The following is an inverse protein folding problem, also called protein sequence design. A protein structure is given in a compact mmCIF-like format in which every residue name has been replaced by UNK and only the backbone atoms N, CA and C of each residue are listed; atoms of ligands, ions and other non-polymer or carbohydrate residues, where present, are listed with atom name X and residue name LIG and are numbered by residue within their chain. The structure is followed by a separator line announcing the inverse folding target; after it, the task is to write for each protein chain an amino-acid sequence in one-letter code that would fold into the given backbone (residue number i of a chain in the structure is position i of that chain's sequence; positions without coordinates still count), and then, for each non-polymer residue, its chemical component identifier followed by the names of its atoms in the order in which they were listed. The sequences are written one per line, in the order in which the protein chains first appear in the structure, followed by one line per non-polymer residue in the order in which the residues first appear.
data_IF_157797128010
#
_entry.id   IF_157797128010
#
_cell.length_a   1.000
_cell.length_b   1.000
_cell.length_c   1.000
_cell.angle_alpha   90.00
_cell.angle_beta   90.00
_cell.angle_gamma   90.00
#
_symmetry.space_group_name_H-M   'P 1'
#
loop_
_entity.id
_entity.type
_entity.pdbx_description
1 polymer ?
#
# COMPACT_ATOMS: atom_id res chain seq x y z
N UNK A 1 98.90 -7.83 -34.07
CA UNK A 1 98.74 -8.71 -35.61
C UNK A 1 97.62 -9.84 -35.52
N UNK A 2 96.46 -9.59 -36.42
CA UNK A 2 95.67 -9.12 -37.05
C UNK A 2 94.20 -8.73 -36.71
N UNK A 3 93.63 -8.00 -36.38
CA UNK A 3 92.17 -7.50 -37.57
C UNK A 3 92.18 -8.33 -38.36
N UNK A 4 90.86 -8.37 -38.95
CA UNK A 4 90.00 -7.51 -39.91
C UNK A 4 88.49 -8.63 -39.94
N UNK A 5 87.43 -8.33 -40.12
CA UNK A 5 86.51 -7.67 -40.55
C UNK A 5 85.80 -9.22 -41.55
N UNK A 6 84.90 -9.50 -42.60
CA UNK A 6 83.61 -8.41 -42.70
C UNK A 6 82.28 -9.15 -42.51
N UNK A 7 81.19 -8.66 -42.56
CA UNK A 7 79.56 -8.67 -43.73
C UNK A 7 79.55 -9.61 -44.22
N UNK A 8 78.32 -10.24 -44.25
CA UNK A 8 76.57 -9.54 -43.95
C UNK A 8 75.52 -10.15 -44.51
N UNK A 9 74.53 -10.56 -44.06
CA UNK A 9 73.39 -10.51 -44.22
C UNK A 9 72.52 -11.90 -45.31
N UNK A 10 71.97 -12.96 -44.49
CA UNK A 10 70.38 -13.52 -45.11
C UNK A 10 69.63 -13.98 -44.55
N UNK A 11 68.72 -13.57 -43.76
CA UNK A 11 67.23 -13.74 -43.50
C UNK A 11 66.92 -14.84 -43.71
N UNK A 12 66.49 -15.47 -42.68
CA UNK A 12 64.89 -16.47 -42.93
C UNK A 12 64.90 -16.80 -41.22
N UNK A 13 63.53 -16.78 -40.78
CA UNK A 13 62.76 -16.80 -39.77
C UNK A 13 62.08 -18.37 -39.66
N UNK A 14 61.61 -19.08 -38.42
CA UNK A 14 61.88 -20.37 -37.57
C UNK A 14 60.44 -21.13 -37.68
N UNK A 15 60.32 -22.13 -36.67
CA UNK A 15 60.12 -22.10 -35.55
C UNK A 15 60.62 -23.27 -34.78
N UNK A 16 61.21 -23.06 -33.28
CA UNK A 16 60.88 -24.12 -31.92
C UNK A 16 59.59 -23.73 -31.92
N UNK A 17 58.90 -24.53 -30.80
CA UNK A 17 59.45 -25.75 -30.04
C UNK A 17 57.94 -26.46 -29.80
N UNK A 18 58.37 -28.05 -29.60
CA UNK A 18 57.73 -28.68 -29.11
C UNK A 18 57.06 -28.59 -27.77
N UNK A 19 55.42 -28.78 -27.74
CA UNK A 19 54.68 -29.20 -26.67
C UNK A 19 52.94 -28.95 -27.48
N UNK A 20 52.26 -29.60 -27.69
CA UNK A 20 50.57 -29.95 -27.26
C UNK A 20 50.32 -31.35 -27.48
N UNK A 21 50.29 -31.75 -26.09
CA UNK A 21 49.20 -32.70 -25.50
C UNK A 21 48.30 -32.20 -25.00
N UNK A 22 46.64 -32.01 -25.95
CA UNK A 22 45.59 -31.34 -25.53
C UNK A 22 45.38 -32.40 -24.41
N UNK A 23 45.16 -31.26 -23.01
CA UNK A 23 44.53 -32.07 -21.67
C UNK A 23 43.22 -31.12 -21.82
N UNK A 24 42.67 -32.24 -21.52
CA UNK A 24 41.05 -32.55 -21.57
C UNK A 24 40.39 -31.45 -20.30
N UNK A 25 40.47 -30.60 -20.30
CA UNK A 25 39.75 -29.53 -18.98
C UNK A 25 38.18 -29.34 -19.94
N UNK A 26 37.59 -30.02 -20.14
CA UNK A 26 35.97 -29.95 -20.58
C UNK A 26 35.60 -28.88 -19.80
N UNK A 27 34.86 -28.09 -20.16
CA UNK A 27 34.13 -27.10 -19.68
C UNK A 27 33.43 -27.03 -18.46
N UNK A 28 33.93 -27.04 -17.35
CA UNK A 28 32.60 -26.64 -16.26
C UNK A 28 31.68 -25.32 -16.81
N UNK A 29 31.66 -25.24 -17.75
CA UNK A 29 29.95 -23.95 -17.69
C UNK A 29 29.25 -23.66 -16.95
N UNK A 30 29.23 -22.95 -16.20
CA UNK A 30 28.09 -22.93 -15.00
C UNK A 30 26.81 -22.67 -15.81
N UNK A 31 26.25 -23.36 -16.48
CA UNK A 31 25.11 -23.45 -17.08
C UNK A 31 23.53 -22.93 -16.52
N UNK A 32 24.14 -22.07 -15.79
CA UNK A 32 22.51 -21.66 -15.06
C UNK A 32 21.78 -20.71 -15.67
N UNK A 33 21.27 -20.50 -16.92
CA UNK A 33 20.25 -19.55 -17.07
C UNK A 33 20.08 -18.10 -16.29
N UNK A 34 20.48 -17.15 -17.29
CA UNK A 34 20.36 -15.79 -16.32
C UNK A 34 19.23 -15.28 -15.73
N UNK A 35 18.17 -16.13 -16.01
CA UNK A 35 17.12 -15.93 -15.61
C UNK A 35 16.62 -16.63 -13.49
N UNK A 36 17.04 -18.11 -14.18
CA UNK A 36 17.27 -19.05 -13.00
C UNK A 36 18.46 -18.39 -11.94
N UNK A 37 19.57 -17.79 -12.25
CA UNK A 37 20.17 -17.07 -11.03
C UNK A 37 20.16 -15.87 -10.57
N UNK A 38 18.93 -15.00 -11.77
CA UNK A 38 18.25 -13.83 -10.80
C UNK A 38 17.31 -14.14 -9.67
N UNK A 39 16.30 -15.38 -10.40
CA UNK A 39 15.57 -15.92 -9.65
C UNK A 39 15.82 -16.82 -8.42
N UNK A 40 17.43 -17.29 -8.37
CA UNK A 40 17.87 -17.55 -7.06
C UNK A 40 18.50 -16.35 -6.12
N UNK A 41 18.85 -15.45 -6.65
CA UNK A 41 19.38 -13.92 -6.20
C UNK A 41 18.37 -12.94 -5.59
N UNK A 42 16.70 -13.54 -5.88
CA UNK A 42 15.48 -13.33 -4.96
C UNK A 42 15.22 -13.80 -3.81
N UNK A 43 15.59 -15.11 -3.82
CA UNK A 43 15.66 -16.29 -2.69
C UNK A 43 16.86 -15.92 -1.87
N UNK A 44 18.22 -15.03 -2.17
CA UNK A 44 19.06 -14.71 -1.20
C UNK A 44 18.97 -13.57 0.01
N UNK A 45 18.66 -14.01 0.87
CA UNK A 45 17.43 -13.27 1.73
C UNK A 45 18.72 -12.67 2.93
N UNK A 46 18.83 -11.41 3.46
CA UNK A 46 19.89 -10.77 3.99
C UNK A 46 19.60 -11.12 5.40
N UNK A 47 19.89 -11.67 6.04
CA UNK A 47 20.02 -12.18 7.65
C UNK A 47 19.48 -11.01 8.83
N UNK A 48 19.65 -10.00 8.22
CA UNK A 48 19.76 -8.85 9.31
C UNK A 48 18.05 -8.55 8.97
N UNK A 49 18.10 -8.19 7.61
CA UNK A 49 16.32 -8.25 7.25
C UNK A 49 15.13 -9.28 7.19
N UNK A 50 15.61 -10.44 7.25
CA UNK A 50 14.95 -11.60 7.91
C UNK A 50 14.83 -11.21 9.59
N UNK A 51 15.29 -11.27 10.46
CA UNK A 51 15.11 -11.05 11.77
C UNK A 51 14.24 -10.07 12.48
N UNK A 52 14.72 -8.55 11.51
CA UNK A 52 13.99 -7.46 11.79
C UNK A 52 12.29 -7.67 10.92
N UNK A 53 12.16 -8.49 9.93
CA UNK A 53 11.54 -8.65 9.40
C UNK A 53 10.18 -9.24 10.27
N UNK A 54 10.76 -10.55 11.20
CA UNK A 54 10.30 -11.38 12.18
C UNK A 54 9.78 -10.32 13.43
N UNK A 55 10.17 -9.77 13.39
CA UNK A 55 10.23 -8.80 14.70
C UNK A 55 8.84 -8.06 14.30
N UNK A 56 8.53 -7.67 13.07
CA UNK A 56 7.39 -6.64 12.89
C UNK A 56 6.22 -7.62 12.54
N UNK A 57 6.75 -8.57 12.12
CA UNK A 57 5.48 -9.56 12.14
C UNK A 57 4.81 -10.04 13.44
N UNK A 58 6.27 -9.96 14.54
CA UNK A 58 5.31 -10.26 15.58
C UNK A 58 4.70 -9.07 16.06
N UNK A 59 5.38 -8.14 16.47
CA UNK A 59 4.20 -6.38 16.74
C UNK A 59 3.24 -6.50 16.12
N UNK A 60 3.23 -7.05 14.30
CA UNK A 60 1.96 -6.75 14.09
C UNK A 60 0.51 -7.64 14.77
N UNK A 61 1.05 -8.98 15.23
CA UNK A 61 0.15 -9.46 16.34
C UNK A 61 -0.06 -9.11 17.66
N UNK A 62 0.61 -8.25 18.47
CA UNK A 62 0.21 -7.41 19.15
C UNK A 62 -1.79 -7.15 19.21
N UNK A 63 -2.32 -6.92 20.59
CA UNK A 63 -3.56 -6.97 20.76
C UNK A 63 -4.07 -5.49 19.90
N UNK A 64 -5.17 -5.79 19.53
CA UNK A 64 -6.19 -5.17 18.84
C UNK A 64 -7.47 -4.80 19.24
N UNK A 65 -8.00 -3.98 19.74
CA UNK A 65 -9.09 -3.46 19.90
C UNK A 65 -10.53 -3.88 18.86
N UNK A 66 -10.08 -4.11 17.95
CA UNK A 66 -11.17 -4.56 16.73
C UNK A 66 -10.95 -6.04 16.68
N UNK A 67 -11.76 -7.09 16.78
CA UNK A 67 -11.72 -8.54 15.86
C UNK A 67 -11.25 -8.27 14.50
N UNK A 68 -10.31 -8.63 14.49
CA UNK A 68 -9.73 -9.43 12.86
C UNK A 68 -10.08 -10.20 12.30
N UNK A 69 -10.44 -10.50 11.38
CA UNK A 69 -10.16 -11.91 10.61
C UNK A 69 -8.89 -11.75 10.37
N UNK A 70 -8.98 -13.59 10.01
CA UNK A 70 -7.35 -14.20 9.69
C UNK A 70 -6.55 -13.38 8.36
N UNK A 71 -7.34 -13.80 7.58
CA UNK A 71 -7.25 -12.61 5.93
C UNK A 71 -6.88 -11.11 6.48
N UNK A 72 -7.48 -10.55 7.21
CA UNK A 72 -7.06 -8.95 7.29
C UNK A 72 -5.58 -9.08 8.31
N UNK A 73 -5.68 -9.90 9.09
CA UNK A 73 -4.21 -9.89 10.01
C UNK A 73 -3.35 -10.69 8.91
N UNK A 74 -3.46 -11.65 8.39
CA UNK A 74 -2.35 -11.80 7.62
C UNK A 74 -1.90 -10.69 6.69
N UNK A 75 -2.31 -10.35 5.74
CA UNK A 75 -2.72 -9.21 5.07
C UNK A 75 -1.54 -8.08 5.93
N UNK A 76 -2.03 -7.59 7.32
CA UNK A 76 -1.30 -6.52 7.83
C UNK A 76 -0.26 -7.16 8.57
N UNK A 77 0.21 -7.77 8.71
CA UNK A 77 0.99 -8.57 8.98
C UNK A 77 2.43 -8.98 8.35
N UNK A 78 1.88 -9.41 6.89
CA UNK A 78 2.77 -9.55 5.42
C UNK A 78 3.67 -8.38 5.19
N UNK A 79 2.68 -7.53 5.26
CA UNK A 79 2.55 -6.18 5.38
C UNK A 79 3.86 -5.35 5.95
N UNK A 80 3.84 -5.46 7.81
CA UNK A 80 4.76 -5.12 8.25
C UNK A 80 5.78 -5.85 8.42
N UNK A 81 5.85 -7.70 8.14
CA UNK A 81 6.90 -8.21 7.83
C UNK A 81 8.08 -7.45 6.60
N UNK A 82 7.58 -7.08 5.86
CA UNK A 82 7.70 -6.92 4.35
C UNK A 82 8.68 -5.51 4.57
N UNK A 83 8.07 -4.23 5.12
CA UNK A 83 8.44 -3.12 5.69
C UNK A 83 9.54 -3.58 6.77
N UNK A 84 9.75 -4.31 7.93
CA UNK A 84 10.42 -4.46 8.53
C UNK A 84 11.88 -5.08 7.97
N UNK A 85 11.83 -5.89 6.85
CA UNK A 85 12.50 -6.55 6.09
C UNK A 85 13.55 -5.57 5.09
N UNK A 86 12.90 -4.58 4.76
CA UNK A 86 13.42 -3.64 3.62
C UNK A 86 14.24 -3.20 4.72
N UNK A 87 13.68 -2.13 6.04
CA UNK A 87 14.11 -1.81 7.23
C UNK A 87 15.76 -1.99 7.53
N UNK A 88 15.12 -3.50 7.84
CA UNK A 88 16.51 -4.61 8.37
C UNK A 88 17.84 -4.24 7.45
N UNK A 89 17.53 -4.37 6.20
CA UNK A 89 18.18 -4.46 4.90
C UNK A 89 19.37 -2.72 4.86
N UNK A 90 18.45 -2.05 5.27
CA UNK A 90 19.24 -0.45 5.00
C UNK A 90 19.52 -0.78 6.21
N UNK A 91 19.29 -1.11 7.41
CA UNK A 91 19.95 -0.61 8.92
C UNK A 91 21.24 -1.62 9.09
N UNK A 92 21.53 -2.98 8.19
CA UNK A 92 22.44 -3.68 8.17
C UNK A 92 23.51 -3.06 7.12
N UNK A 93 22.99 -2.35 5.87
CA UNK A 93 23.84 -2.31 5.36
C UNK A 93 24.51 -0.22 5.78
N UNK A 94 23.70 0.54 6.50
CA UNK A 94 24.45 1.64 6.99
C UNK A 94 25.12 1.07 7.66
N UNK A 95 25.13 -0.03 8.91
CA UNK A 95 25.94 -0.12 9.98
C UNK A 95 27.10 -0.78 9.33
N UNK A 96 27.45 -1.78 8.38
CA UNK A 96 28.13 -2.29 7.27
C UNK A 96 29.09 -1.20 7.56
N UNK A 97 28.69 -0.02 6.38
CA UNK A 97 29.23 0.90 6.10
C UNK A 97 30.11 1.69 6.42
N UNK A 98 29.31 2.16 8.31
CA UNK A 98 30.00 3.10 8.70
C UNK A 98 30.63 2.53 10.02
N UNK A 99 30.31 1.18 10.59
CA UNK A 99 30.79 1.00 11.66
C UNK A 99 32.40 0.25 11.38
N UNK A 100 31.22 -1.29 10.85
CA UNK A 100 31.68 -2.80 10.60
C UNK A 100 32.94 -2.19 9.25
N UNK A 101 33.16 -1.67 8.24
CA UNK A 101 34.14 -1.34 7.46
C UNK A 101 35.09 -1.10 8.03
N UNK A 102 35.52 0.11 9.01
CA UNK A 102 36.49 -0.53 9.78
C UNK A 102 37.11 -0.86 10.96
N UNK A 103 35.79 -1.87 11.51
CA UNK A 103 36.01 -2.65 12.27
C UNK A 103 37.42 -3.79 12.04
N UNK A 104 38.31 -3.40 12.64
CA UNK A 104 39.53 -4.53 12.84
C UNK A 104 39.19 -6.11 12.91
N UNK A 105 38.01 -5.84 13.81
CA UNK A 105 37.52 -7.55 13.94
C UNK A 105 36.15 -8.24 12.82
N UNK A 106 36.09 -7.57 11.98
CA UNK A 106 34.98 -7.55 11.05
C UNK A 106 35.47 -7.89 9.69
N UNK A 107 35.90 -8.73 8.81
CA UNK A 107 34.83 -9.65 9.24
C UNK A 107 34.97 -10.95 10.50
N UNK A 108 33.99 -11.57 11.14
CA UNK A 108 34.32 -12.80 11.85
C UNK A 108 34.60 -14.02 11.28
N UNK A 109 35.37 -15.40 11.43
CA UNK A 109 35.00 -16.40 11.20
C UNK A 109 33.99 -17.17 10.84
N UNK A 110 34.55 -17.57 9.58
CA UNK A 110 33.53 -18.15 8.72
C UNK A 110 32.46 -19.12 9.71
N UNK A 111 32.96 -19.91 10.48
CA UNK A 111 32.06 -21.02 11.56
C UNK A 111 31.35 -19.93 12.44
N UNK A 112 31.29 -18.48 12.57
CA UNK A 112 30.80 -17.49 13.18
C UNK A 112 29.62 -17.23 12.76
N UNK A 113 29.77 -16.51 11.53
CA UNK A 113 29.04 -16.65 9.94
C UNK A 113 27.98 -17.77 10.12
N UNK A 114 28.57 -18.90 10.03
CA UNK A 114 27.48 -19.94 9.81
C UNK A 114 26.60 -20.03 10.84
N UNK A 115 27.05 -19.97 11.52
CA UNK A 115 26.19 -20.43 13.17
C UNK A 115 25.29 -19.12 13.45
N UNK A 116 25.70 -17.97 13.16
CA UNK A 116 24.29 -16.65 13.21
C UNK A 116 23.60 -16.72 12.13
N UNK A 117 24.08 -16.87 10.67
CA UNK A 117 22.61 -17.56 9.91
C UNK A 117 22.01 -18.19 10.10
N UNK A 118 22.80 -19.53 10.69
CA UNK A 118 21.85 -21.20 10.97
C UNK A 118 20.38 -20.58 12.18
N UNK A 119 21.22 -19.66 13.01
CA UNK A 119 20.68 -19.50 14.14
C UNK A 119 18.99 -18.25 13.36
N UNK A 120 19.23 -17.50 12.76
CA UNK A 120 18.83 -16.56 12.10
C UNK A 120 17.39 -17.21 11.44
N UNK A 121 17.72 -18.17 10.57
CA UNK A 121 17.11 -18.86 9.66
C UNK A 121 15.71 -19.97 10.58
N UNK A 122 16.78 -20.18 12.07
CA UNK A 122 15.80 -20.93 12.91
C UNK A 122 14.29 -19.89 13.83
N UNK A 123 15.60 -19.34 14.17
CA UNK A 123 14.69 -18.67 15.76
C UNK A 123 13.73 -17.69 15.01
N UNK A 124 13.73 -16.82 13.97
CA UNK A 124 13.17 -16.25 13.05
C UNK A 124 11.59 -16.67 12.75
N UNK A 125 11.44 -17.59 11.74
CA UNK A 125 10.13 -18.25 11.64
C UNK A 125 9.51 -19.30 12.96
N UNK A 126 10.22 -19.35 14.13
CA UNK A 126 9.99 -20.19 15.33
C UNK A 126 9.63 -18.80 16.34
N UNK A 127 10.00 -17.71 16.23
CA UNK A 127 9.04 -16.71 16.93
C UNK A 127 7.95 -16.06 16.11
N UNK A 128 7.92 -15.95 14.66
CA UNK A 128 6.62 -15.91 14.38
C UNK A 128 5.83 -16.74 14.47
N UNK A 129 6.13 -18.07 14.27
CA UNK A 129 4.92 -19.21 14.69
C UNK A 129 4.70 -19.41 16.47
N UNK A 130 5.80 -19.21 17.30
CA UNK A 130 5.32 -18.61 18.66
C UNK A 130 4.18 -17.95 19.08
N UNK A 131 4.85 -16.26 18.48
CA UNK A 131 3.77 -15.85 18.51
C UNK A 131 2.29 -15.39 18.64
N UNK A 132 2.21 -16.30 17.25
CA UNK A 132 0.47 -17.14 16.97
C UNK A 132 0.11 -17.40 18.48
N UNK A 133 0.09 -18.56 19.21
CA UNK A 133 -0.46 -18.54 20.75
C UNK A 133 -0.72 -17.53 21.41
N UNK A 134 -0.13 -16.64 21.72
CA UNK A 134 -0.51 -15.21 22.72
C UNK A 134 -1.38 -14.59 21.13
N UNK A 135 -1.48 -14.55 20.14
CA UNK A 135 -2.36 -13.63 19.79
C UNK A 135 -3.34 -14.56 19.59
N UNK A 136 -3.73 -15.63 19.28
CA UNK A 136 -5.32 -16.08 19.05
C UNK A 136 -5.61 -15.60 20.61
N UNK A 137 -5.05 -16.36 21.38
CA UNK A 137 -5.63 -15.73 22.96
C UNK A 137 -6.08 -14.71 23.15
N UNK A 138 -5.41 -13.94 22.80
CA UNK A 138 -6.23 -12.10 23.13
C UNK A 138 -7.09 -11.47 22.19
N UNK A 139 -7.25 -12.56 20.46
CA UNK A 139 -8.58 -12.25 19.59
C UNK A 139 -9.55 -12.63 20.34
N UNK A 140 -9.37 -14.43 20.92
CA UNK A 140 -10.75 -15.01 21.71
C UNK A 140 -11.05 -13.98 22.87
N UNK A 141 -10.01 -13.29 23.84
CA UNK A 141 -10.39 -12.50 24.60
C UNK A 141 -11.23 -11.08 24.01
N UNK A 142 -10.72 -10.21 22.67
CA UNK A 142 -11.74 -9.36 22.73
C UNK A 142 -13.43 -10.01 21.61
N UNK A 143 -13.07 -11.18 21.14
CA UNK A 143 -14.36 -11.72 20.24
C UNK A 143 -15.35 -12.11 21.65
N UNK A 144 -15.07 -12.62 22.65
CA UNK A 144 -15.79 -12.64 23.83
C UNK A 144 -16.26 -11.87 24.10
N UNK A 145 -15.57 -10.22 24.18
CA UNK A 145 -16.42 -9.16 24.90
C UNK A 145 -17.04 -8.50 23.92
N UNK A 146 -17.35 -8.55 22.91
CA UNK A 146 -17.87 -8.52 21.67
C UNK A 146 -18.49 -9.19 21.29
N UNK A 147 -19.42 -10.15 22.06
CA UNK A 147 -19.99 -11.05 21.62
C UNK A 147 -19.96 -12.31 20.63
N UNK A 148 -18.77 -12.15 20.30
CA UNK A 148 -18.88 -12.98 18.50
C UNK A 148 -18.13 -14.25 18.89
N UNK A 149 -17.95 -15.00 17.96
CA UNK A 149 -17.95 -16.03 17.74
C UNK A 149 -16.38 -15.93 17.55
N UNK A 150 -15.68 -16.27 18.60
CA UNK A 150 -13.52 -16.28 18.85
C UNK A 150 -12.98 -17.05 17.22
N UNK A 151 -11.94 -17.07 16.85
CA UNK A 151 -11.30 -17.06 15.94
C UNK A 151 -10.45 -18.72 16.26
N UNK A 152 -10.80 -19.81 15.33
CA UNK A 152 -10.32 -21.05 15.55
C UNK A 152 -8.92 -20.93 15.29
N UNK A 153 -8.53 -22.17 16.20
CA UNK A 153 -6.50 -22.13 15.76
C UNK A 153 -6.27 -22.40 14.57
N UNK A 154 -6.84 -23.20 13.46
CA UNK A 154 -6.44 -23.33 12.18
C UNK A 154 -7.09 -22.96 11.42
N UNK A 155 -7.94 -21.54 11.66
CA UNK A 155 -8.02 -20.30 11.14
C UNK A 155 -7.05 -18.83 10.81
N UNK A 156 -6.37 -19.34 12.28
CA UNK A 156 -5.67 -18.33 12.90
C UNK A 156 -4.08 -18.98 12.24
N UNK A 157 -4.23 -19.91 12.21
CA UNK A 157 -2.79 -20.46 11.59
C UNK A 157 -2.64 -20.16 10.12
N UNK A 158 -3.99 -19.90 9.20
CA UNK A 158 -4.16 -18.96 8.17
C UNK A 158 -3.21 -18.00 7.96
N UNK A 159 -3.67 -17.47 8.93
CA UNK A 159 -2.69 -15.44 8.96
C UNK A 159 -0.83 -16.10 8.44
N UNK A 160 -0.48 -16.57 8.79
CA UNK A 160 0.68 -17.23 8.34
C UNK A 160 0.84 -17.36 7.27
N UNK A 161 0.53 -18.14 6.71
CA UNK A 161 0.68 -18.31 5.35
C UNK A 161 0.01 -17.34 4.43
N UNK A 162 -0.95 -16.30 4.64
CA UNK A 162 -1.30 -14.98 4.10
C UNK A 162 0.05 -14.08 4.11
N UNK A 163 0.60 -13.73 5.70
CA UNK A 163 1.81 -13.01 5.93
C UNK A 163 2.53 -13.46 4.95
N UNK A 164 3.12 -14.69 4.65
CA UNK A 164 3.92 -15.04 3.58
C UNK A 164 3.96 -14.84 2.44
N UNK A 165 3.04 -15.21 2.19
CA UNK A 165 2.23 -15.03 0.58
C UNK A 165 2.73 -13.28 0.08
N UNK A 166 1.88 -13.08 0.60
CA UNK A 166 1.96 -11.16 0.79
C UNK A 166 3.43 -10.33 1.09
N UNK A 167 4.02 -10.72 2.08
CA UNK A 167 5.54 -10.41 2.18
C UNK A 167 6.01 -10.75 1.42
N UNK A 168 6.48 -12.06 0.39
CA UNK A 168 7.29 -12.71 -0.47
C UNK A 168 6.89 -11.48 -1.59
N UNK A 169 5.47 -11.70 -2.23
CA UNK A 169 5.23 -10.94 -2.83
C UNK A 169 5.49 -9.33 -2.94
N UNK A 170 5.56 -8.40 -2.07
CA UNK A 170 5.65 -7.24 -1.76
C UNK A 170 7.54 -7.22 -1.98
N UNK A 171 8.29 -7.97 -1.40
CA UNK A 171 9.73 -8.30 -1.60
C UNK A 171 9.86 -8.14 -2.72
N UNK A 172 9.20 -9.77 -3.57
CA UNK A 172 9.52 -9.80 -5.10
C UNK A 172 9.43 -8.40 -5.90
N UNK A 173 8.28 -7.92 -5.48
CA UNK A 173 7.74 -6.56 -6.19
C UNK A 173 8.88 -5.03 -6.39
N UNK A 174 9.60 -5.04 -4.91
CA UNK A 174 10.34 -4.05 -4.67
C UNK A 174 11.65 -4.71 -5.20
N UNK A 175 11.70 -5.98 -5.30
CA UNK A 175 13.52 -6.33 -5.81
C UNK A 175 13.42 -5.99 -7.22
N UNK A 176 12.37 -6.52 -7.68
CA UNK A 176 12.20 -6.51 -9.38
C UNK A 176 12.21 -4.85 -9.96
N UNK A 177 11.47 -3.58 -9.13
CA UNK A 177 11.92 -2.37 -8.94
C UNK A 177 13.22 -2.20 -9.00
N UNK A 178 14.34 -2.39 -8.19
CA UNK A 178 15.52 -2.30 -7.81
C UNK A 178 16.24 -2.79 -8.92
N UNK A 179 15.99 -3.79 -9.59
CA UNK A 179 16.96 -4.28 -10.42
C UNK A 179 16.46 -3.89 -11.65
N UNK A 180 14.86 -3.59 -11.86
CA UNK A 180 15.16 -3.01 -12.98
C UNK A 180 15.57 -1.32 -13.18
N UNK A 181 15.81 -0.80 -12.09
CA UNK A 181 16.43 0.69 -11.95
C UNK A 181 17.98 0.15 -12.36
N UNK A 182 18.82 -0.67 -11.96
CA UNK A 182 20.05 -1.28 -11.80
C UNK A 182 20.37 -1.36 -12.86
N UNK A 183 18.88 -2.17 -13.75
CA UNK A 183 19.66 -2.49 -15.59
C UNK A 183 19.55 -1.25 -16.48
N UNK A 184 18.34 -0.61 -15.88
CA UNK A 184 17.70 0.94 -16.39
C UNK A 184 19.57 1.97 -16.82
N UNK A 185 19.50 1.73 -15.53
CA UNK A 185 21.53 2.43 -15.38
C UNK A 185 22.27 1.89 -15.78
N UNK A 186 22.96 0.55 -15.85
CA UNK A 186 23.31 -0.33 -16.59
C UNK A 186 23.16 0.41 -18.58
N UNK A 187 22.50 -0.03 -18.70
CA UNK A 187 22.25 0.68 -20.02
C UNK A 187 22.50 1.87 -20.54
N UNK A 188 22.12 3.18 -19.39
CA UNK A 188 22.74 4.57 -20.01
C UNK A 188 24.45 4.22 -19.53
N UNK A 189 24.65 3.68 -18.48
CA UNK A 189 26.50 3.95 -18.44
C UNK A 189 27.23 3.30 -19.96
N UNK A 190 26.06 2.08 -20.20
CA UNK A 190 27.25 1.43 -21.89
C UNK A 190 26.60 1.78 -22.97
N UNK A 191 25.47 2.60 -22.65
CA UNK A 191 24.83 3.63 -24.05
C UNK A 191 25.41 5.20 -24.27
N UNK A 192 25.78 5.71 -22.84
CA UNK A 192 26.16 7.07 -22.16
C UNK A 192 27.43 8.07 -22.24
N UNK A 193 28.32 6.43 -21.47
CA UNK A 193 29.35 6.80 -20.81
C UNK A 193 29.07 7.85 -19.59
N UNK A 194 27.93 7.58 -19.10
CA UNK A 194 27.40 8.83 -17.99
C UNK A 194 28.12 7.88 -16.50
N UNK A 195 28.66 8.76 -15.50
CA UNK A 195 28.96 8.30 -14.46
C UNK A 195 28.05 7.60 -13.75
N UNK A 196 28.51 6.42 -12.91
CA UNK A 196 27.68 5.31 -12.18
C UNK A 196 26.38 6.19 -11.15
N UNK A 197 27.07 7.15 -10.42
CA UNK A 197 26.13 7.91 -9.77
C UNK A 197 24.61 8.30 -10.44
N UNK A 198 25.07 9.26 -11.03
CA UNK A 198 24.05 9.96 -12.19
C UNK A 198 23.09 8.47 -13.23
N UNK A 199 24.04 7.89 -13.76
CA UNK A 199 22.98 6.78 -13.91
C UNK A 199 22.16 6.61 -13.16
N UNK A 200 22.63 6.15 -11.62
CA UNK A 200 21.51 5.19 -10.90
C UNK A 200 20.34 6.19 -10.34
N UNK A 201 20.41 7.73 -10.10
CA UNK A 201 19.43 8.65 -10.42
C UNK A 201 19.14 9.08 -11.43
N UNK A 202 19.46 8.71 -12.26
CA UNK A 202 18.70 9.00 -13.25
C UNK A 202 17.42 7.97 -14.03
N UNK A 203 18.14 6.70 -13.13
CA UNK A 203 17.46 4.95 -13.50
C UNK A 203 16.51 5.11 -12.40
N UNK A 204 16.68 5.48 -11.47
CA UNK A 204 15.66 5.80 -10.28
C UNK A 204 14.60 6.95 -10.53
N UNK A 205 14.88 7.73 -11.17
CA UNK A 205 13.38 8.64 -11.43
C UNK A 205 12.96 8.20 -12.74
N UNK A 206 13.05 7.82 -13.69
CA UNK A 206 12.89 7.05 -14.69
C UNK A 206 11.75 5.89 -14.43
N UNK A 207 12.00 4.83 -13.28
CA UNK A 207 11.78 4.10 -12.68
C UNK A 207 10.35 4.19 -11.82
N UNK A 208 10.45 5.78 -11.27
CA UNK A 208 9.40 6.49 -10.15
C UNK A 208 8.37 7.14 -11.19
N UNK A 209 9.15 7.58 -11.86
CA UNK A 209 8.09 8.23 -12.91
C UNK A 209 7.16 7.51 -13.72
N UNK A 210 7.46 6.50 -14.26
CA UNK A 210 7.11 5.49 -14.82
C UNK A 210 5.70 4.50 -13.67
N UNK A 211 6.27 4.25 -12.58
CA UNK A 211 5.43 3.97 -11.64
C UNK A 211 3.89 4.98 -11.34
N UNK A 212 4.77 6.20 -11.09
CA UNK A 212 3.72 7.15 -10.92
C UNK A 212 2.45 7.37 -11.65
N UNK A 213 3.18 7.28 -13.17
CA UNK A 213 2.13 7.38 -14.46
C UNK A 213 1.23 5.72 -14.56
N UNK A 214 1.91 4.95 -14.13
CA UNK A 214 0.84 3.54 -14.05
C UNK A 214 0.00 4.02 -13.07
N UNK A 215 0.49 4.35 -11.98
CA UNK A 215 -0.18 3.93 -11.05
C UNK A 215 -1.68 5.29 -10.98
N UNK A 216 -1.03 6.56 -11.42
CA UNK A 216 -2.30 7.51 -11.41
C UNK A 216 -2.96 7.26 -12.76
N UNK A 217 -2.40 6.96 -14.01
CA UNK A 217 -3.39 6.97 -14.85
C UNK A 217 -3.73 5.62 -15.17
N UNK A 218 -3.18 4.41 -14.80
CA UNK A 218 -4.13 3.26 -15.81
C UNK A 218 -4.49 2.65 -14.25
N UNK A 219 -3.93 2.24 -12.85
CA UNK A 219 -4.34 1.39 -11.94
C UNK A 219 -5.72 2.21 -10.93
N UNK A 220 -5.06 3.67 -11.27
CA UNK A 220 -6.43 4.60 -10.26
C UNK A 220 -7.36 4.90 -11.51
N UNK A 221 -7.62 5.22 -12.38
CA UNK A 221 -8.45 5.37 -13.70
C UNK A 221 -9.24 4.25 -13.81
N UNK A 222 -8.70 3.09 -14.11
CA UNK A 222 -9.25 1.83 -14.22
C UNK A 222 -9.75 1.21 -12.32
N UNK A 223 -9.71 1.44 -11.74
CA UNK A 223 -10.01 0.92 -10.76
C UNK A 223 -11.61 1.92 -9.90
N UNK A 224 -11.28 3.15 -10.24
CA UNK A 224 -12.41 3.94 -10.27
C UNK A 224 -13.40 3.61 -11.57
N UNK A 225 -13.17 3.41 -12.61
CA UNK A 225 -14.22 2.91 -13.78
C UNK A 225 -15.20 1.65 -13.39
N UNK A 226 -14.01 0.34 -12.80
CA UNK A 226 -14.42 -0.64 -12.49
C UNK A 226 -15.12 -0.66 -11.03
N UNK A 227 -15.13 0.25 -10.04
CA UNK A 227 -15.49 0.29 -8.74
C UNK A 227 -16.94 1.57 -9.31
N UNK A 228 -16.73 1.88 -9.92
CA UNK A 228 -18.27 2.84 -10.43
C UNK A 228 -19.24 1.38 -11.56
N UNK A 229 -18.80 0.88 -12.47
CA UNK A 229 -19.00 -0.10 -13.42
C UNK A 229 -20.25 -0.99 -11.93
N UNK A 230 -18.98 -1.51 -11.05
CA UNK A 230 -19.52 -2.87 -10.11
C UNK A 230 -20.92 -1.90 -9.13
N UNK A 231 -20.59 -0.50 -8.54
CA UNK A 231 -21.52 -0.33 -7.43
C UNK A 231 -22.94 0.66 -8.15
N UNK A 232 -22.88 0.79 -9.61
CA UNK A 232 -23.69 1.80 -10.46
C UNK A 232 -24.83 0.97 -9.67
N UNK A 233 -25.55 -0.14 -10.26
CA UNK A 233 -26.81 -0.84 -9.97
C UNK A 233 -27.30 -0.63 -8.77
N UNK A 234 -26.80 -0.59 -7.20
CA UNK A 234 -26.25 -0.75 -5.82
C UNK A 234 -27.27 0.84 -5.97
N UNK A 235 -25.85 1.69 -6.41
CA UNK A 235 -25.74 3.53 -6.24
C UNK A 235 -27.31 4.15 -6.80
N UNK A 236 -27.80 3.49 -7.93
CA UNK A 236 -28.96 3.91 -8.44
C UNK A 236 -30.36 3.84 -7.91
N UNK A 237 -30.36 2.53 -6.97
CA UNK A 237 -31.45 1.90 -6.43
C UNK A 237 -31.71 3.04 -5.26
N UNK A 238 -32.65 3.29 -4.39
CA UNK A 238 -33.35 3.83 -3.21
C UNK A 238 -33.56 2.94 -2.16
N UNK A 239 -33.34 2.92 -1.20
CA UNK A 239 -33.15 2.46 0.41
C UNK A 239 -34.57 2.03 0.26
N UNK A 240 -34.85 0.93 1.05
CA UNK A 240 -35.87 0.41 1.17
C UNK A 240 -36.67 1.55 2.02
N UNK A 241 -38.17 1.88 1.68
CA UNK A 241 -38.50 2.67 3.05
C UNK A 241 -38.42 4.14 2.63
N UNK A 242 -37.39 4.74 1.59
CA UNK A 242 -37.12 5.37 1.38
C UNK A 242 -37.53 6.33 0.30
N UNK A 243 -38.21 7.56 0.66
CA UNK A 243 -39.05 8.03 -0.40
C UNK A 243 -38.26 9.82 -0.37
N UNK A 244 -38.52 10.37 -1.74
CA UNK A 244 -37.68 11.46 -2.24
C UNK A 244 -38.09 12.60 -1.05
N UNK A 245 -37.88 13.60 -0.29
CA UNK A 245 -38.18 14.23 0.65
C UNK A 245 -38.82 15.38 -0.52
N UNK A 246 -39.96 15.68 0.55
CA UNK A 246 -40.49 17.00 -0.17
C UNK A 246 -40.20 18.59 0.56
N UNK A 247 -39.87 18.15 1.74
CA UNK A 247 -38.99 19.60 2.61
C UNK A 247 -37.91 20.48 1.54
N UNK A 248 -38.18 21.53 1.37
CA UNK A 248 -37.14 22.63 1.01
C UNK A 248 -35.81 22.32 1.30
N UNK A 249 -35.57 22.22 2.19
CA UNK A 249 -34.41 22.20 3.23
C UNK A 249 -33.76 21.12 3.00
N UNK A 250 -33.89 19.88 2.43
CA UNK A 250 -33.29 18.61 2.06
C UNK A 250 -32.84 18.90 0.38
N UNK A 251 -31.94 18.55 -0.72
CA UNK A 251 -31.47 18.33 -1.63
C UNK A 251 -32.32 17.31 -1.93
N UNK A 252 -32.15 16.64 -3.23
CA UNK A 252 -33.30 15.82 -4.11
C UNK A 252 -35.14 16.35 -3.70
N UNK A 253 -35.18 17.14 -3.16
CA UNK A 253 -36.55 18.16 -3.37
C UNK A 253 -37.62 18.54 -4.47
N UNK A 254 -38.50 18.45 -4.52
CA UNK A 254 -38.86 19.56 -5.61
C UNK A 254 -38.60 20.80 -6.28
N UNK A 255 -37.64 21.51 -5.50
CA UNK A 255 -36.94 22.81 -5.27
C UNK A 255 -35.62 22.29 -5.46
N UNK A 256 -35.05 21.24 -5.00
CA UNK A 256 -33.35 20.82 -5.41
C UNK A 256 -33.12 21.11 -6.29
N UNK A 257 -31.86 21.62 -7.00
CA UNK A 257 -30.83 21.79 -7.58
C UNK A 257 -30.79 20.57 -8.29
N UNK A 258 -30.18 19.55 -7.33
CA UNK A 258 -29.96 18.47 -7.43
C UNK A 258 -30.85 17.24 -7.31
N UNK A 259 -31.48 16.42 -8.70
CA UNK A 259 -32.52 15.62 -8.73
C UNK A 259 -32.06 14.62 -7.96
N UNK A 260 -33.03 13.85 -7.37
CA UNK A 260 -33.37 13.03 -6.16
C UNK A 260 -32.32 11.92 -6.43
N UNK A 261 -32.54 11.33 -7.93
CA UNK A 261 -32.21 10.00 -8.51
C UNK A 261 -30.62 10.67 -8.81
N UNK A 262 -29.87 11.61 -8.80
CA UNK A 262 -28.54 11.74 -8.73
C UNK A 262 -28.05 11.97 -7.64
N UNK A 263 -28.51 11.75 -6.64
CA UNK A 263 -27.61 11.69 -5.43
C UNK A 263 -26.71 10.16 -4.79
N UNK A 264 -27.08 9.51 -5.67
CA UNK A 264 -27.09 7.68 -5.38
C UNK A 264 -27.42 7.46 -4.20
N UNK A 265 -27.61 6.30 -3.77
CA UNK A 265 -27.78 5.41 -2.71
C UNK A 265 -27.56 6.34 -1.13
N UNK A 266 -26.63 6.21 -0.41
CA UNK A 266 -26.22 7.43 0.17
C UNK A 266 -26.78 8.53 0.62
N UNK A 267 -26.51 9.21 -0.30
CA UNK A 267 -27.28 10.61 -0.91
C UNK A 267 -28.24 10.61 -0.47
N UNK A 268 -29.38 9.27 -0.63
CA UNK A 268 -31.21 9.83 -0.51
C UNK A 268 -31.22 9.06 0.64
N UNK A 269 -30.51 8.14 1.24
CA UNK A 269 -30.60 7.78 2.75
C UNK A 269 -30.11 9.02 3.46
N UNK A 270 -29.08 9.62 3.43
CA UNK A 270 -28.62 11.02 4.27
C UNK A 270 -29.77 12.09 3.90
N UNK A 271 -30.51 12.65 2.52
CA UNK A 271 -31.35 13.27 2.85
C UNK A 271 -32.57 12.75 3.17
N UNK A 272 -33.09 11.79 3.32
CA UNK A 272 -34.20 11.13 3.63
C UNK A 272 -34.65 10.88 5.12
N UNK A 273 -33.54 10.83 5.40
CA UNK A 273 -33.32 10.91 7.51
C UNK A 273 -33.20 11.77 8.03
N UNK A 274 -33.62 11.55 9.07
CA UNK A 274 -33.19 12.99 10.29
C UNK A 274 -34.46 12.85 11.15
N UNK A 275 -33.95 14.15 12.35
CA UNK A 275 -35.04 14.14 13.12
C UNK A 275 -35.91 15.77 12.46
N UNK A 276 -37.04 15.73 12.53
CA UNK A 276 -37.70 16.86 12.11
C UNK A 276 -37.39 17.64 12.89
N UNK A 277 -38.24 18.93 12.63
CA UNK A 277 -38.28 19.81 13.59
C UNK A 277 -39.45 20.02 14.57
N UNK A 278 -40.29 19.25 14.43
CA UNK A 278 -41.03 18.52 15.33
C UNK A 278 -40.65 17.99 16.26
N UNK A 279 -39.67 16.99 16.09
CA UNK A 279 -39.90 16.00 17.09
C UNK A 279 -38.45 16.64 17.89
N UNK A 280 -37.43 17.84 17.22
CA UNK A 280 -36.50 18.32 17.89
C UNK A 280 -36.93 19.27 18.60
N UNK A 281 -38.28 19.69 18.36
CA UNK A 281 -38.60 20.82 19.35
C UNK A 281 -39.49 19.63 20.54
N UNK A 282 -40.06 19.00 20.28
CA UNK A 282 -40.57 17.76 21.72
C UNK A 282 -38.79 17.38 22.32
N UNK A 283 -37.90 17.26 21.67
CA UNK A 283 -36.78 17.04 22.32
C UNK A 283 -36.12 17.72 23.14
N UNK A 284 -36.46 18.67 22.51
CA UNK A 284 -35.54 20.05 23.14
C UNK A 284 -36.53 21.38 24.09
N UNK A 285 -37.45 20.54 24.23
CA UNK A 285 -38.61 21.81 24.73
C UNK A 285 -38.57 23.16 24.62
N UNK A 286 -38.08 23.31 23.15
CA UNK A 286 -38.17 24.75 22.68
C UNK A 286 -37.90 24.45 21.35
N UNK A 287 -39.12 25.39 20.38
CA UNK A 287 -38.99 25.82 18.90
C UNK A 287 -37.93 25.30 18.31
N UNK A 288 -37.39 24.36 17.35
CA UNK A 288 -36.76 23.74 16.64
C UNK A 288 -36.95 24.55 15.15
N UNK A 289 -35.94 24.47 14.39
CA UNK A 289 -35.65 24.48 12.92
C UNK A 289 -36.03 23.35 12.13
N UNK A 290 -36.02 23.12 10.86
CA UNK A 290 -35.60 22.20 10.29
C UNK A 290 -34.28 22.30 9.48
N UNK A 291 -33.65 20.84 10.14
CA UNK A 291 -32.28 20.53 9.35
C UNK A 291 -32.03 20.96 8.24
N UNK A 292 -31.03 21.78 7.79
CA UNK A 292 -31.15 22.01 5.99
C UNK A 292 -29.54 20.31 6.05
N UNK A 293 -29.84 19.53 5.07
CA UNK A 293 -28.96 18.63 4.36
C UNK A 293 -29.44 18.52 3.03
N UNK A 294 -27.70 19.31 2.59
CA UNK A 294 -26.85 19.02 1.24
C UNK A 294 -26.47 18.19 1.09
N UNK A 295 -26.76 17.49 -0.11
CA UNK A 295 -26.01 16.43 -1.10
C UNK A 295 -25.83 16.58 -2.58
N UNK A 296 -24.65 16.02 -3.13
CA UNK A 296 -24.33 15.77 -4.50
C UNK A 296 -23.78 14.79 -4.78
N UNK A 297 -24.41 13.91 -5.59
CA UNK A 297 -23.64 12.54 -5.39
C UNK A 297 -22.43 12.89 -7.02
N UNK A 298 -22.14 11.64 -7.49
CA UNK A 298 -21.89 11.68 -8.84
C UNK A 298 -22.36 11.85 -9.91
N UNK A 299 -23.29 11.74 -9.77
CA UNK A 299 -24.03 11.52 -10.86
C UNK A 299 -25.27 13.42 -10.93
N UNK A 300 -24.32 14.31 -10.31
CA UNK A 300 -25.50 15.71 -9.97
C UNK A 300 -25.14 15.93 -11.48
N UNK A 301 -23.15 15.97 -11.55
CA UNK A 301 -22.80 17.29 -12.49
C UNK A 301 -21.89 15.72 -13.00
N UNK A 302 -21.40 16.44 -14.58
CA UNK A 302 -20.54 15.47 -15.06
C UNK A 302 -18.50 15.41 -14.13
N UNK A 303 -18.53 16.89 -13.83
CA UNK A 303 -17.11 17.12 -13.19
C UNK A 303 -16.84 17.50 -12.14
N UNK A 304 -15.92 17.95 -10.70
CA UNK A 304 -16.20 18.31 -9.95
C UNK A 304 -17.05 20.01 -9.49
N UNK A 305 -16.21 20.50 -10.74
CA UNK A 305 -16.79 21.77 -10.68
C UNK A 305 -17.96 22.22 -10.69
N UNK A 306 -18.52 21.15 -11.87
CA UNK A 306 -20.09 21.30 -11.58
C UNK A 306 -21.03 20.91 -10.16
N UNK A 307 -20.29 19.51 -9.78
CA UNK A 307 -21.07 19.61 -8.87
C UNK A 307 -20.58 20.50 -7.34
N UNK A 308 -19.69 21.23 -7.06
CA UNK A 308 -19.56 21.65 -6.39
C UNK A 308 -20.33 23.24 -6.68
N UNK A 309 -20.76 23.45 -7.39
CA UNK A 309 -21.52 24.80 -8.00
C UNK A 309 -23.03 23.94 -7.74
N UNK A 310 -23.46 22.97 -8.19
CA UNK A 310 -24.58 22.86 -7.90
C UNK A 310 -25.04 22.24 -5.88
N UNK A 311 -23.83 22.10 -5.40
CA UNK A 311 -24.02 21.80 -3.90
C UNK A 311 -23.89 23.97 -3.07
N UNK A 312 -22.96 24.33 -3.76
CA UNK A 312 -22.75 26.00 -3.67
C UNK A 312 -24.26 26.62 -3.58
N UNK A 313 -24.81 26.32 -4.67
CA UNK A 313 -26.38 26.58 -5.45
C UNK A 313 -27.77 26.54 -4.13
N UNK A 314 -27.81 24.60 -3.72
CA UNK A 314 -27.85 24.11 -2.80
C UNK A 314 -27.89 25.12 -1.33
N UNK A 315 -26.94 25.30 -1.20
CA UNK A 315 -26.40 26.26 0.24
C UNK A 315 -27.10 27.16 0.68
N UNK A 316 -27.38 28.44 -0.93
CA UNK A 316 -27.32 29.43 -1.03
C UNK A 316 -29.11 29.06 -0.84
N UNK A 317 -29.80 28.39 -1.63
CA UNK A 317 -31.15 28.26 -1.82
C UNK A 317 -31.75 27.81 -0.54
N UNK A 318 -30.89 26.99 0.27
CA UNK A 318 -31.49 26.67 1.44
C UNK A 318 -31.45 27.64 2.78
N UNK A 319 -30.31 29.00 2.39
CA UNK A 319 -30.25 29.67 3.39
C UNK A 319 -29.16 29.15 4.52
N UNK A 320 -28.45 27.87 3.99
CA UNK A 320 -26.94 26.97 5.04
C UNK A 320 -26.69 28.20 5.68
N UNK A 321 -26.05 29.33 4.82
CA UNK A 321 -25.09 29.97 5.79
C UNK A 321 -25.97 31.12 6.62
N UNK A 322 -27.38 31.27 6.55
CA UNK A 322 -27.78 31.71 7.92
C UNK A 322 -27.58 31.05 9.32
N UNK A 323 -27.79 29.48 8.59
CA UNK A 323 -27.64 28.55 10.41
C UNK A 323 -26.61 28.94 11.29
N UNK A 324 -26.86 28.39 12.30
CA UNK A 324 -25.35 28.55 13.58
C UNK A 324 -24.48 28.00 13.36
N UNK A 325 -24.68 26.60 12.88
CA UNK A 325 -23.49 25.61 12.14
C UNK A 325 -23.73 25.29 10.68
N UNK A 326 -22.72 25.52 10.03
CA UNK A 326 -22.54 24.78 8.69
C UNK A 326 -21.47 23.52 8.89
N UNK A 327 -21.66 22.60 8.61
CA UNK A 327 -20.94 21.35 8.37
C UNK A 327 -20.99 20.79 7.45
N UNK A 328 -19.14 20.66 6.99
CA UNK A 328 -18.78 20.11 5.97
C UNK A 328 -18.56 18.49 6.30
N UNK A 329 -19.59 17.42 5.58
CA UNK A 329 -19.23 16.19 6.04
C UNK A 329 -18.48 15.38 4.89
N UNK A 330 -17.44 14.97 4.91
CA UNK A 330 -16.40 14.52 3.97
C UNK A 330 -17.12 13.19 4.10
N UNK A 331 -17.81 12.22 2.76
CA UNK A 331 -18.33 10.93 2.56
C UNK A 331 -17.10 9.89 2.62
N UNK A 332 -17.37 8.76 2.77
CA UNK A 332 -16.68 7.57 2.53
C UNK A 332 -16.57 7.11 1.49
N UNK A 333 -15.53 6.34 0.77
CA UNK A 333 -15.99 5.67 -0.89
C UNK A 333 -17.14 5.27 -0.98
N UNK A 334 -17.87 5.31 -0.60
CA UNK A 334 -19.72 5.00 -1.03
C UNK A 334 -20.55 5.94 -1.24
N UNK A 335 -20.17 7.34 -0.44
CA UNK A 335 -21.00 8.10 -0.37
C UNK A 335 -21.70 8.06 1.23
N UNK A 336 -21.39 7.40 1.88
CA UNK A 336 -22.24 7.82 3.36
C UNK A 336 -21.27 8.73 4.12
N UNK A 337 -22.38 9.08 4.85
CA UNK A 337 -22.30 10.20 6.23
C UNK A 337 -22.39 9.30 7.51
N UNK A 338 -21.77 9.38 8.42
CA UNK A 338 -22.35 9.05 9.42
C UNK A 338 -23.66 9.62 10.46
N UNK A 339 -25.39 8.83 10.28
CA UNK A 339 -26.23 9.45 10.34
C UNK A 339 -26.28 9.62 12.13
N UNK A 340 -25.49 9.11 12.66
CA UNK A 340 -25.25 8.95 14.36
C UNK A 340 -24.62 10.63 14.41
N UNK A 341 -23.12 10.48 13.40
CA UNK A 341 -23.32 12.24 14.16
C UNK A 341 -23.72 13.33 13.76
N UNK A 342 -24.77 13.13 12.20
CA UNK A 342 -24.92 14.20 11.98
C UNK A 342 -26.05 14.44 12.74
N UNK A 343 -27.20 13.04 13.43
CA UNK A 343 -28.14 13.43 13.94
C UNK A 343 -27.67 14.21 15.77
N UNK A 344 -26.51 14.19 15.95
CA UNK A 344 -26.14 15.00 17.47
C UNK A 344 -25.93 16.10 17.01
N UNK A 345 -25.56 16.58 16.49
CA UNK A 345 -25.52 17.99 15.83
C UNK A 345 -26.66 18.61 15.79
N UNK A 346 -27.58 18.02 14.82
CA UNK A 346 -29.13 18.52 14.56
C UNK A 346 -29.87 18.64 16.07
N UNK A 347 -29.71 17.74 17.03
CA UNK A 347 -29.94 17.47 18.25
C UNK A 347 -29.51 19.01 19.18
N UNK A 348 -28.50 19.02 19.47
CA UNK A 348 -27.57 19.98 20.26
C UNK A 348 -27.81 21.10 19.79
N UNK A 349 -28.11 21.58 18.66
CA UNK A 349 -28.08 23.15 17.78
C UNK A 349 -29.72 23.01 17.53
N UNK A 350 -30.66 22.11 18.05
CA UNK A 350 -32.09 22.51 17.91
C UNK A 350 -32.57 22.56 16.43
N UNK A 351 -31.81 21.90 15.60
CA UNK A 351 -31.98 21.75 14.09
C UNK A 351 -31.70 23.57 13.34
N UNK A 352 -31.07 24.08 14.09
CA UNK A 352 -30.20 25.08 13.67
C UNK A 352 -28.87 24.71 12.95
N UNK A 353 -28.62 24.03 11.82
CA UNK A 353 -27.52 23.34 11.49
C UNK A 353 -28.02 23.80 9.79
N UNK A 354 -26.79 23.46 9.26
CA UNK A 354 -26.67 23.49 7.82
C UNK A 354 -25.38 21.86 7.31
N UNK A 355 -25.71 20.66 6.81
CA UNK A 355 -24.84 19.69 6.88
C UNK A 355 -25.24 19.57 5.41
N UNK A 356 -23.77 19.57 5.25
CA UNK A 356 -23.41 19.50 3.38
C UNK A 356 -22.15 18.15 3.32
N UNK A 357 -22.84 16.98 1.84
CA UNK A 357 -21.91 16.13 2.02
C UNK A 357 -21.67 16.03 0.27
N UNK A 358 -20.45 15.37 -0.09
CA UNK A 358 -20.16 15.91 -1.58
C UNK A 358 -19.59 13.86 -1.83
#
# INVERSE_FOLDING_TARGET
MNAESSESLAVSTPPRTARDEPSSHAAEADTRHPLLVWAWSLLRQKFVGVAMGAVFFCLSLTPSLLPRDWLFQGLIAGINAAFGYGLGVLVGKTIYRVVLRNARWWPPPARVLFWMKAAVVVIAPTACVLMLIPAASWQRQVSALMGIEGPTTAGYLRTLIVAVVVGAVLVSTFRVLIDAVKLLARMLIRRWHVHDEVALFIGTAIVVALLATLINGVLVRGFFVAANALSQPQDAATPAGMSRPLLPEKSGSPASLAPWSSLGYQGREFVATGPHAAELTRLNGRPAKEPIRVYAGLQTAPDDQGRLAVLVGELERTGAFARKVLVIAPTTGTGWIDPVAARSLEMIYNGDTAIVGL
#
